data_IF_196805362620
#
_entry.id   IF_196805362620
#
_cell.length_a   1.000
_cell.length_b   1.000
_cell.length_c   1.000
_cell.angle_alpha   90.00
_cell.angle_beta   90.00
_cell.angle_gamma   90.00
#
_symmetry.space_group_name_H-M   'P 1'
#
loop_
_entity.id
_entity.type
_entity.pdbx_description
1 polymer ?
#
# COMPACT_ATOMS: atom_id res chain seq x y z
N UNK A 1 -19.35 -4.63 12.99
CA UNK A 1 -19.54 -3.45 13.60
C UNK A 1 -18.35 -2.70 13.09
N UNK A 2 -18.36 -1.21 11.70
CA UNK A 2 -17.60 -0.14 11.38
C UNK A 2 -18.03 0.59 12.31
N UNK A 3 -17.51 0.21 13.64
CA UNK A 3 -17.62 1.46 14.96
C UNK A 3 -16.49 2.39 14.39
N UNK A 4 -16.92 3.87 13.97
CA UNK A 4 -16.19 4.80 13.79
C UNK A 4 -15.81 5.61 15.64
N UNK A 5 -14.71 6.30 15.51
CA UNK A 5 -14.01 6.95 16.88
C UNK A 5 -14.06 8.63 16.90
N UNK A 6 -14.36 9.16 17.61
CA UNK A 6 -13.68 10.59 17.54
C UNK A 6 -12.67 10.82 17.55
N UNK A 7 -12.33 11.20 16.01
CA UNK A 7 -11.06 12.14 15.48
C UNK A 7 -10.48 13.38 16.68
N UNK A 8 -9.38 13.75 16.32
CA UNK A 8 -8.77 15.13 17.26
C UNK A 8 -9.99 16.51 17.01
N UNK A 9 -10.62 16.34 15.85
CA UNK A 9 -11.93 17.36 15.36
C UNK A 9 -12.89 16.89 16.03
N UNK A 10 -12.87 16.31 16.95
CA UNK A 10 -14.63 16.01 17.27
C UNK A 10 -15.35 14.93 16.40
N UNK A 11 -14.78 14.99 14.73
CA UNK A 11 -15.87 14.30 13.85
C UNK A 11 -15.67 12.81 13.44
N UNK A 12 -16.36 11.74 13.18
CA UNK A 12 -15.88 10.48 13.07
C UNK A 12 -15.17 10.01 12.62
N UNK A 13 -14.68 8.94 12.42
CA UNK A 13 -13.44 8.73 11.92
C UNK A 13 -13.26 6.50 12.08
N UNK A 14 -12.61 6.17 10.94
CA UNK A 14 -12.81 5.10 11.52
C UNK A 14 -11.82 4.41 12.51
N UNK A 15 -13.16 3.52 13.29
CA UNK A 15 -12.39 3.17 14.38
C UNK A 15 -10.20 2.44 14.55
N UNK A 16 -10.07 1.99 13.73
CA UNK A 16 -9.05 1.58 13.81
C UNK A 16 -7.84 2.71 13.96
N UNK A 17 -7.97 3.86 13.29
CA UNK A 17 -7.52 4.94 13.68
C UNK A 17 -6.74 5.03 15.32
N UNK A 18 -7.71 5.36 16.03
CA UNK A 18 -7.03 5.13 17.95
C UNK A 18 -6.66 4.20 18.39
N UNK A 19 -5.98 3.66 17.55
CA UNK A 19 -4.72 2.45 17.84
C UNK A 19 -3.50 3.71 17.95
N UNK A 20 -3.19 4.65 17.33
CA UNK A 20 -2.08 5.44 17.70
C UNK A 20 -2.64 7.22 17.31
N UNK A 21 -2.00 8.04 17.94
CA UNK A 21 -2.43 9.32 17.45
C UNK A 21 -2.00 9.49 16.20
N UNK A 22 -0.48 8.95 15.23
CA UNK A 22 -0.23 9.21 14.03
C UNK A 22 -1.17 8.90 12.94
N UNK A 23 -2.05 7.98 13.56
CA UNK A 23 -3.20 6.69 12.37
C UNK A 23 -3.97 7.86 11.80
N UNK A 24 -4.32 8.80 12.63
CA UNK A 24 -5.66 9.97 12.16
C UNK A 24 -5.20 11.25 10.93
N UNK A 25 -3.43 10.95 10.88
CA UNK A 25 -2.95 12.11 10.00
C UNK A 25 -3.03 11.04 8.77
N UNK A 26 -2.49 9.86 9.06
CA UNK A 26 -2.86 8.68 7.56
C UNK A 26 -3.51 8.28 6.59
N UNK A 27 -5.01 8.31 8.42
CA UNK A 27 -6.36 8.14 7.35
C UNK A 27 -6.48 8.96 7.12
N UNK A 28 -6.74 10.28 7.01
CA UNK A 28 -7.26 11.62 6.88
C UNK A 28 -6.39 12.38 5.30
N UNK A 29 -5.60 11.90 5.07
CA UNK A 29 -4.56 12.44 4.61
C UNK A 29 -3.98 11.51 3.25
N UNK A 30 -3.86 10.74 3.79
CA UNK A 30 -3.21 9.41 2.74
C UNK A 30 -4.27 8.31 2.45
N UNK A 31 -4.87 7.49 3.78
CA UNK A 31 -5.41 6.25 3.07
C UNK A 31 -6.69 6.22 2.33
N UNK A 32 -6.99 5.34 1.73
CA UNK A 32 -7.99 5.38 0.60
C UNK A 32 -7.60 6.69 -0.42
N UNK A 33 -7.38 7.34 -0.29
CA UNK A 33 -6.92 8.57 -1.41
C UNK A 33 -6.15 7.66 -2.89
N UNK A 34 -6.99 8.44 -4.59
CA UNK A 34 -6.49 7.68 -5.64
C UNK A 34 -5.01 7.72 -5.34
N UNK A 35 -3.91 7.00 -6.11
CA UNK A 35 -2.82 7.05 -6.70
C UNK A 35 -2.20 6.66 -8.04
N UNK A 36 -1.64 7.64 -8.72
CA UNK A 36 -1.25 7.42 -9.87
C UNK A 36 0.27 7.45 -9.74
N UNK A 37 0.95 7.79 -9.18
CA UNK A 37 2.26 8.09 -8.76
C UNK A 37 3.11 6.91 -8.44
N UNK A 38 4.18 6.22 -9.42
CA UNK A 38 4.69 4.73 -9.67
C UNK A 38 5.81 4.68 -8.81
N UNK A 39 5.98 5.58 -7.68
CA UNK A 39 6.96 5.31 -7.05
C UNK A 39 6.58 5.27 -5.50
N UNK A 40 5.18 6.00 -5.36
CA UNK A 40 4.33 5.98 -4.56
C UNK A 40 3.80 4.57 -4.02
N UNK A 41 2.98 3.93 -5.42
CA UNK A 41 2.42 2.89 -5.02
C UNK A 41 3.58 1.68 -5.04
N UNK A 42 4.77 1.73 -5.45
CA UNK A 42 6.07 0.86 -5.38
C UNK A 42 6.58 0.56 -3.60
N UNK A 43 6.54 2.20 -3.77
CA UNK A 43 7.06 2.20 -1.97
C UNK A 43 5.68 1.47 -0.91
N UNK A 44 4.26 1.55 -1.33
CA UNK A 44 3.42 1.40 -0.66
C UNK A 44 3.02 -0.71 -0.56
N UNK A 45 3.35 -1.24 -2.03
CA UNK A 45 3.11 -2.29 -1.99
C UNK A 45 4.43 -2.81 -1.20
N UNK A 46 5.65 -2.55 -1.17
CA UNK A 46 6.78 -2.83 -0.20
C UNK A 46 6.62 -3.09 1.26
N UNK A 47 6.34 -1.83 1.29
CA UNK A 47 5.73 -2.07 3.01
C UNK A 47 4.72 -2.71 3.71
N UNK A 48 3.57 -2.94 2.77
CA UNK A 48 2.48 -3.88 3.02
C UNK A 48 3.39 -5.11 2.85
N UNK A 49 4.17 -5.36 2.44
CA UNK A 49 4.75 -6.77 2.18
C UNK A 49 5.36 -6.51 3.69
N UNK A 50 6.20 -5.92 3.74
CA UNK A 50 6.93 -5.85 5.41
C UNK A 50 5.90 -6.51 6.60
N UNK A 51 4.69 -5.79 6.38
CA UNK A 51 3.91 -6.12 7.76
C UNK A 51 3.34 -7.29 7.70
N UNK A 52 3.29 -8.26 6.91
CA UNK A 52 3.34 -9.91 7.28
C UNK A 52 4.21 -10.09 8.81
N UNK A 53 3.34 -10.59 9.89
CA UNK A 53 3.65 -10.61 11.55
C UNK A 53 4.15 -9.43 12.27
N UNK A 54 3.52 -8.20 11.91
CA UNK A 54 3.53 -6.95 12.32
C UNK A 54 2.30 -6.38 12.55
N UNK A 55 1.96 -5.17 13.41
CA UNK A 55 1.17 -4.32 13.35
C UNK A 55 1.63 -3.49 12.05
N UNK A 56 0.62 -2.92 11.44
CA UNK A 56 0.56 -1.51 10.36
C UNK A 56 1.40 -0.50 11.63
N UNK A 57 1.35 -0.16 12.74
CA UNK A 57 1.80 0.71 13.50
C UNK A 57 3.57 0.84 13.07
N UNK A 58 3.83 -0.41 13.34
CA UNK A 58 5.40 -0.81 13.76
C UNK A 58 5.57 -0.01 12.47
N UNK A 59 5.02 -0.67 10.80
CA UNK A 59 5.93 -0.07 9.81
C UNK A 59 5.68 1.33 9.29
N UNK A 60 4.73 1.95 9.55
CA UNK A 60 4.71 3.57 9.47
C UNK A 60 5.10 4.34 10.13
N UNK A 61 5.46 3.97 11.49
CA UNK A 61 6.43 4.67 12.58
C UNK A 61 7.65 4.37 12.05
N UNK A 62 8.55 3.26 11.45
CA UNK A 62 9.98 2.79 10.68
C UNK A 62 9.59 3.70 9.32
N UNK A 63 8.52 4.13 8.76
CA UNK A 63 8.23 4.73 6.82
C UNK A 63 9.59 5.50 6.63
N UNK A 64 9.82 6.48 7.29
CA UNK A 64 10.82 7.91 6.63
C UNK A 64 12.07 6.76 6.95
N UNK A 65 12.38 6.07 7.89
CA UNK A 65 13.74 4.90 7.64
C UNK A 65 13.76 3.86 6.41
N UNK A 66 12.64 2.92 6.38
CA UNK A 66 12.66 2.76 5.18
C UNK A 66 13.04 3.24 3.79
N UNK A 67 12.22 4.39 4.09
CA UNK A 67 12.57 5.47 2.47
C UNK A 67 13.61 5.65 2.75
N UNK A 68 14.69 6.43 3.68
CA UNK A 68 16.21 6.70 3.38
C UNK A 68 17.35 5.15 3.59
N UNK A 69 16.32 3.94 4.17
CA UNK A 69 16.81 2.98 3.42
C UNK A 69 17.26 1.87 1.94
N UNK A 70 16.01 2.28 1.49
CA UNK A 70 15.92 1.95 0.40
C UNK A 70 15.56 3.61 -1.05
N UNK A 71 16.30 4.19 -0.55
CA UNK A 71 16.90 5.50 -1.66
C UNK A 71 15.42 5.84 -1.82
N UNK A 72 14.91 5.98 -0.65
CA UNK A 72 13.53 6.45 -1.61
C UNK A 72 12.53 5.87 -2.37
N UNK A 73 12.61 4.79 -2.07
CA UNK A 73 11.63 4.04 -3.31
C UNK A 73 11.78 3.99 -4.91
N UNK A 74 12.72 4.51 -4.97
CA UNK A 74 13.30 4.96 -6.41
C UNK A 74 13.63 3.54 -6.78
N UNK A 75 12.63 2.97 -7.35
CA UNK A 75 12.96 1.31 -7.66
C UNK A 75 13.99 1.33 -9.20
N UNK A 76 14.39 2.22 -9.78
CA UNK A 76 15.46 2.30 -10.61
C UNK A 76 16.97 2.33 -9.65
N UNK A 77 16.69 2.91 -8.57
CA UNK A 77 17.96 3.02 -7.84
C UNK A 77 18.14 1.35 -6.97
N UNK A 78 17.02 0.64 -6.27
CA UNK A 78 16.64 -0.09 -5.93
C UNK A 78 17.01 -1.30 -6.17
N UNK A 79 16.83 -1.35 -7.78
CA UNK A 79 17.16 -2.27 -8.36
C UNK A 79 18.06 -2.93 -8.87
N UNK A 80 19.39 -1.89 -8.27
CA UNK A 80 20.87 -1.54 -8.30
C UNK A 80 21.40 -2.50 -7.13
N UNK A 81 20.34 -2.64 -6.39
CA UNK A 81 21.77 -2.64 -4.81
C UNK A 81 21.92 -4.48 -5.32
N UNK A 82 22.86 -4.63 -4.21
CA UNK A 82 23.30 -6.26 -4.27
C UNK A 82 23.55 -6.54 -3.18
N UNK A 83 24.40 -7.79 -2.85
CA UNK A 83 24.44 -8.19 -1.49
C UNK A 83 24.75 -7.35 -0.51
N UNK A 84 26.01 -6.23 -0.59
CA UNK A 84 26.47 -5.42 0.41
C UNK A 84 25.69 -4.44 0.62
N UNK A 85 24.64 -4.24 -0.17
CA UNK A 85 23.38 -3.21 0.38
C UNK A 85 22.20 -4.05 1.11
N UNK A 86 22.34 -5.23 0.81
CA UNK A 86 21.25 -6.22 1.76
C UNK A 86 21.98 -6.85 2.82
N UNK A 87 23.48 -6.51 3.44
CA UNK A 87 24.51 -7.05 4.51
C UNK A 87 24.14 -5.28 5.03
N UNK A 88 23.83 -4.25 4.56
CA UNK A 88 23.57 -3.30 5.22
C UNK A 88 22.69 -2.77 6.12
N UNK A 89 21.88 -3.48 5.06
CA UNK A 89 20.02 -3.58 5.49
C UNK A 89 19.96 -4.32 6.51
N UNK A 90 20.37 -5.35 6.72
CA UNK A 90 20.35 -6.41 7.94
C UNK A 90 20.72 -6.03 9.03
N UNK A 91 21.71 -4.70 9.11
CA UNK A 91 22.57 -4.33 9.94
C UNK A 91 21.54 -2.98 10.61
N UNK A 92 20.62 -2.76 9.55
CA UNK A 92 19.91 -1.32 9.85
C UNK A 92 18.89 -1.39 11.28
N UNK A 93 18.57 -1.11 11.85
CA UNK A 93 17.83 -0.82 13.35
C UNK A 93 16.73 -0.02 13.42
N UNK A 94 16.43 0.77 12.07
CA UNK A 94 15.61 1.55 11.84
C UNK A 94 14.91 0.95 10.59
N UNK A 95 14.69 0.02 10.09
CA UNK A 95 14.27 -0.78 9.94
C UNK A 95 13.23 -2.60 9.95
N UNK A 96 12.76 -3.58 9.25
CA UNK A 96 12.33 -4.39 9.35
C UNK A 96 13.88 -5.47 8.87
N UNK A 97 14.25 -5.92 9.89
CA UNK A 97 15.62 -6.80 9.33
C UNK A 97 15.02 -8.37 9.18
N UNK A 98 14.80 -8.34 7.84
CA UNK A 98 14.01 -9.52 7.08
C UNK A 98 14.39 -9.73 5.93
N UNK A 99 15.66 -10.28 5.85
CA UNK A 99 16.46 -10.84 4.78
C UNK A 99 15.86 -11.16 3.27
N UNK A 100 14.78 -11.54 3.71
CA UNK A 100 13.88 -12.24 2.38
C UNK A 100 13.03 -11.46 1.85
N UNK A 101 12.83 -10.67 3.06
CA UNK A 101 11.68 -9.22 2.63
C UNK A 101 12.28 -7.88 1.87
N UNK A 102 13.72 -6.88 2.38
CA UNK A 102 15.00 -6.78 1.71
C UNK A 102 15.09 -7.21 0.39
N UNK A 103 15.52 -8.40 0.13
CA UNK A 103 15.44 -9.21 -1.29
C UNK A 103 14.05 -8.88 -2.00
N UNK A 104 13.44 -9.52 -1.78
CA UNK A 104 11.87 -8.86 -2.52
C UNK A 104 11.48 -7.74 -2.89
N UNK A 105 12.06 -6.65 -2.37
CA UNK A 105 12.16 -5.27 -2.39
C UNK A 105 13.28 -5.07 -3.58
N UNK A 106 14.09 -5.62 -3.28
CA UNK A 106 15.03 -5.31 -4.39
C UNK A 106 14.61 -6.16 -6.17
N UNK A 107 14.04 -7.47 -5.87
CA UNK A 107 13.60 -8.04 -6.73
C UNK A 107 12.38 -7.68 -7.57
N UNK A 108 11.33 -6.89 -6.82
CA UNK A 108 10.26 -6.34 -6.89
C UNK A 108 10.68 -4.89 -7.62
N UNK A 109 11.68 -4.15 -7.31
CA UNK A 109 12.12 -3.11 -7.84
C UNK A 109 12.36 -3.34 -9.41
N UNK A 110 13.61 -4.43 -9.72
CA UNK A 110 13.90 -4.96 -11.04
C UNK A 110 12.52 -5.07 -11.69
N UNK A 111 11.01 -5.86 -11.07
CA UNK A 111 10.15 -5.93 -11.74
C UNK A 111 9.15 -4.92 -12.06
N UNK A 112 9.45 -3.95 -11.42
CA UNK A 112 8.50 -2.55 -11.03
C UNK A 112 9.45 -1.73 -12.89
N UNK A 113 10.43 -2.18 -12.99
CA UNK A 113 10.99 -1.56 -14.28
C UNK A 113 10.63 -2.15 -15.10
N UNK A 114 10.23 -3.34 -15.59
CA UNK A 114 9.81 -4.33 -16.19
C UNK A 114 8.47 -4.12 -16.68
N UNK A 115 7.52 -3.63 -15.69
CA UNK A 115 6.43 -3.41 -16.03
C UNK A 115 6.01 -2.14 -16.35
N UNK A 116 7.25 -1.38 -16.02
CA UNK A 116 6.69 0.29 -16.53
C UNK A 116 7.27 0.15 -18.14
N UNK A 117 7.81 -0.92 -18.91
CA UNK A 117 8.67 -0.73 -19.92
C UNK A 117 7.09 -1.28 -20.21
N UNK A 118 6.69 -2.26 -20.49
CA UNK A 118 5.64 -2.98 -20.77
C UNK A 118 4.24 -2.24 -20.91
N UNK A 119 3.50 -1.83 -19.74
CA UNK A 119 2.72 -1.01 -19.22
C UNK A 119 2.18 -0.11 -19.01
N UNK A 120 3.78 1.06 -19.52
CA UNK A 120 3.78 2.40 -19.46
C UNK A 120 4.09 3.53 -18.02
N UNK A 121 3.28 2.32 -16.82
CA UNK A 121 3.44 2.99 -15.55
C UNK A 121 2.92 1.88 -14.86
N UNK A 122 3.09 1.48 -13.55
CA UNK A 122 2.74 0.75 -12.55
C UNK A 122 1.55 1.02 -12.60
N UNK A 123 0.62 2.55 -12.34
CA UNK A 123 -0.31 2.75 -12.29
C UNK A 123 -1.32 2.52 -13.50
N UNK A 124 -1.40 2.68 -14.66
CA UNK A 124 -1.79 1.90 -15.35
C UNK A 124 -2.29 0.32 -15.40
N UNK A 125 -1.26 -0.40 -14.96
CA UNK A 125 -1.17 -1.74 -14.60
C UNK A 125 -2.30 -2.16 -13.99
N UNK A 126 -2.12 -1.70 -12.40
CA UNK A 126 -3.13 -1.50 -11.02
C UNK A 126 -4.12 -1.15 -11.27
N UNK A 127 -4.23 -0.16 -11.69
CA UNK A 127 -6.48 0.94 -12.15
C UNK A 127 -6.82 -0.26 -13.11
N UNK A 128 -6.42 -0.84 -13.44
CA UNK A 128 -7.58 -2.28 -14.23
C UNK A 128 -7.71 -3.02 -13.06
N UNK A 129 -7.49 -3.22 -11.65
CA UNK A 129 -7.70 -4.33 -11.03
C UNK A 129 -8.36 -3.10 -10.01
N UNK A 130 -8.94 -2.16 -10.42
CA UNK A 130 -10.32 -1.19 -9.56
C UNK A 130 -11.43 -2.30 -8.78
N UNK A 131 -11.90 -2.60 -7.72
CA UNK A 131 -12.95 -3.23 -7.16
C UNK A 131 -14.03 -2.08 -7.47
N UNK A 132 -14.91 -2.89 -7.93
CA UNK A 132 -16.03 -2.81 -8.48
C UNK A 132 -17.67 -2.07 -7.22
N UNK A 133 -17.43 -1.32 -6.35
CA UNK A 133 -17.93 -1.21 -4.93
C UNK A 133 -19.58 -1.86 -4.72
N UNK A 134 -20.17 -2.47 -6.06
CA UNK A 134 -21.15 -3.21 -6.17
C UNK A 134 -21.03 -4.57 -5.37
N UNK A 135 -19.80 -5.57 -5.75
CA UNK A 135 -19.31 -6.36 -5.04
C UNK A 135 -19.03 -6.81 -4.02
N UNK A 136 -18.80 -5.63 -2.91
CA UNK A 136 -18.63 -5.98 -1.63
C UNK A 136 -18.97 -5.49 -0.64
N UNK A 137 -19.44 -6.65 0.31
CA UNK A 137 -20.05 -5.92 1.48
C UNK A 137 -19.69 -5.06 2.39
N UNK A 138 -20.21 -4.75 3.41
CA UNK A 138 -20.12 -3.74 4.48
C UNK A 138 -18.75 -3.15 4.33
N UNK A 139 -18.09 -1.54 4.30
CA UNK A 139 -16.64 -1.42 4.54
C UNK A 139 -15.90 -2.10 5.44
N UNK A 140 -15.38 -2.34 5.41
CA UNK A 140 -13.73 -3.06 6.33
C UNK A 140 -14.19 -4.49 6.73
N UNK A 141 -15.14 -4.96 6.47
CA UNK A 141 -15.47 -6.49 6.56
C UNK A 141 -14.57 -7.61 5.83
N UNK A 142 -13.96 -7.16 4.79
CA UNK A 142 -13.57 -7.85 4.12
C UNK A 142 -11.38 -7.88 3.96
N UNK A 143 -10.96 -8.77 4.03
CA UNK A 143 -9.63 -8.97 4.02
C UNK A 143 -9.21 -9.40 2.89
N UNK A 144 -9.55 -9.60 1.97
CA UNK A 144 -9.09 -10.40 0.22
C UNK A 144 -10.45 -10.37 -0.21
N UNK A 145 -10.14 -10.14 -1.64
CA UNK A 145 -11.95 -10.26 -2.85
C UNK A 145 -11.16 -10.87 -3.63
N UNK A 146 -11.84 -11.22 -4.91
CA UNK A 146 -11.50 -12.07 -6.11
C UNK A 146 -11.02 -11.34 -7.11
N UNK A 147 -11.04 -9.91 -6.79
CA UNK A 147 -10.22 -9.10 -7.43
C UNK A 147 -8.68 -8.57 -6.80
N UNK A 148 -8.48 -9.12 -5.49
CA UNK A 148 -7.28 -8.61 -4.98
C UNK A 148 -6.38 -9.99 -5.36
N UNK A 149 -7.26 -11.11 -5.47
CA UNK A 149 -6.75 -12.65 -5.48
C UNK A 149 -5.79 -12.56 -7.12
N UNK A 150 -7.07 -11.78 -7.88
CA UNK A 150 -6.68 -11.48 -9.50
C UNK A 150 -5.45 -10.65 -9.43
N UNK A 151 -5.26 -9.86 -8.69
CA UNK A 151 -3.64 -9.03 -8.93
C UNK A 151 -2.51 -9.23 -8.53
N UNK A 152 -3.21 -10.36 -7.25
CA UNK A 152 -1.76 -10.86 -6.40
C UNK A 152 -1.72 -11.79 -7.35
N UNK A 153 -2.20 -12.76 -8.34
CA UNK A 153 -1.78 -13.78 -9.25
C UNK A 153 -1.27 -13.15 -10.26
N UNK A 154 -1.79 -12.37 -10.98
CA UNK A 154 -0.91 -11.33 -12.10
C UNK A 154 0.58 -10.91 -11.62
N UNK A 155 0.59 -10.52 -10.41
CA UNK A 155 1.94 -9.71 -9.81
C UNK A 155 2.90 -10.71 -9.59
N UNK A 156 2.70 -12.11 -8.93
CA UNK A 156 3.06 -13.21 -8.94
C UNK A 156 3.73 -13.72 -10.20
N UNK A 157 2.79 -14.03 -11.45
CA UNK A 157 3.24 -14.29 -12.72
C UNK A 157 4.46 -13.47 -13.74
N UNK A 158 4.14 -12.42 -12.97
CA UNK A 158 5.07 -11.61 -13.13
C UNK A 158 6.26 -11.23 -12.47
N UNK A 159 6.77 -12.67 -11.17
CA UNK A 159 8.06 -12.45 -10.22
C UNK A 159 8.06 -11.50 -9.62
N UNK A 160 7.01 -11.21 -9.13
CA UNK A 160 6.69 -10.35 -7.79
C UNK A 160 6.24 -10.81 -6.71
N UNK A 161 7.14 -10.59 -5.59
CA UNK A 161 7.59 -11.33 -4.60
C UNK A 161 6.63 -10.60 -3.02
N UNK A 162 6.21 -11.65 -2.26
CA UNK A 162 5.28 -11.00 -0.96
C UNK A 162 4.49 -10.57 -1.55
N UNK A 163 3.70 -10.71 -2.40
CA UNK A 163 2.28 -9.76 -2.29
C UNK A 163 1.36 -11.06 -2.94
N UNK A 164 1.28 -11.48 -1.80
CA UNK A 164 -0.36 -12.33 -1.16
C UNK A 164 -1.31 -11.67 -1.46
N UNK A 165 -2.69 -12.25 -1.63
CA UNK A 165 -4.08 -11.70 -1.69
C UNK A 165 -4.48 -10.58 -0.97
N UNK A 166 -3.99 -11.11 0.47
CA UNK A 166 -4.47 -10.26 1.58
C UNK A 166 -3.12 -8.68 1.86
N UNK A 167 -2.34 -8.73 1.48
CA UNK A 167 -0.88 -7.90 1.39
C UNK A 167 -1.75 -7.01 0.46
N UNK A 168 -2.08 -7.48 -1.39
CA UNK A 168 -2.74 -6.67 -1.96
C UNK A 168 -3.82 -5.98 -1.79
N UNK A 169 -4.55 -6.67 -1.05
CA UNK A 169 -6.31 -6.10 -0.39
C UNK A 169 -6.04 -5.06 0.12
N UNK A 170 -4.69 -5.03 0.87
CA UNK A 170 -4.18 -3.96 2.02
C UNK A 170 -3.93 -2.53 1.24
N UNK A 171 -2.99 -2.82 0.20
CA UNK A 171 -2.54 -2.02 -0.60
C UNK A 171 -3.74 -1.53 -1.08
N UNK A 172 -4.51 -2.10 -1.81
CA UNK A 172 -5.88 -1.64 -3.02
C UNK A 172 -6.34 -0.74 -1.65
N UNK A 173 -6.88 -0.81 -0.47
CA UNK A 173 -7.76 -0.18 0.07
C UNK A 173 -6.61 0.85 0.19
N UNK A 174 -5.45 1.07 0.44
CA UNK A 174 -4.66 2.09 1.05
C UNK A 174 -4.41 2.91 -0.21
N UNK A 175 -4.37 2.90 -1.06
CA UNK A 175 -3.88 3.31 -2.78
C UNK A 175 -5.11 3.75 -3.37
N UNK A 176 -6.41 3.81 -2.65
CA UNK A 176 -7.49 4.18 -3.41
C UNK A 176 -8.17 3.42 -4.51
N UNK A 177 -7.89 2.18 -4.29
CA UNK A 177 -8.38 1.42 -5.65
C UNK A 177 -9.65 0.62 -5.20
N UNK A 178 -9.78 1.03 -3.75
CA UNK A 178 -11.43 0.89 -2.79
C UNK A 178 -11.38 1.75 -1.86
N UNK A 179 -12.92 2.09 -1.69
CA UNK A 179 -12.95 3.28 -0.76
C UNK A 179 -13.82 2.78 0.38
N UNK A 180 -12.79 2.20 1.10
CA UNK A 180 -13.35 1.19 2.82
C UNK A 180 -13.45 2.11 3.54
N UNK A 181 -13.24 2.95 3.88
CA UNK A 181 -13.46 4.00 5.10
C UNK A 181 -15.07 3.33 5.55
N UNK A 182 -15.48 3.99 6.63
CA UNK A 182 -16.62 3.12 7.33
C UNK A 182 -17.63 4.11 7.16
N UNK A 183 -19.04 3.49 6.61
CA UNK A 183 -19.97 4.12 6.22
C UNK A 183 -20.14 5.96 7.05
N UNK A 184 -19.78 6.12 8.54
CA UNK A 184 -20.01 7.36 9.20
C UNK A 184 -18.96 7.95 9.32
N UNK A 185 -17.89 7.34 8.64
CA UNK A 185 -16.73 8.38 8.68
C UNK A 185 -16.35 9.83 7.82
N UNK A 186 -16.22 10.49 8.29
CA UNK A 186 -16.35 11.96 7.86
C UNK A 186 -15.28 11.91 6.34
N UNK A 187 -14.50 11.59 6.04
CA UNK A 187 -13.29 11.32 5.30
C UNK A 187 -13.97 9.89 4.05
N UNK A 188 -14.31 9.44 4.44
CA UNK A 188 -15.33 8.42 3.32
C UNK A 188 -15.89 9.75 2.15
N UNK A 189 -16.50 10.27 2.76
CA UNK A 189 -17.31 11.47 1.32
C UNK A 189 -16.39 11.82 0.54
N UNK A 190 -15.05 12.69 1.03
CA UNK A 190 -13.47 13.30 0.48
C UNK A 190 -13.02 12.55 -0.45
N UNK A 191 -12.85 11.33 -0.13
CA UNK A 191 -11.98 9.86 -1.12
C UNK A 191 -13.04 9.45 -1.23
N UNK A 192 -14.32 9.60 -1.56
CA UNK A 192 -15.46 9.20 -2.65
C UNK A 192 -15.55 10.49 -4.03
N UNK A 193 -15.23 11.79 -3.87
CA UNK A 193 -15.14 12.94 -4.47
C UNK A 193 -13.77 12.79 -5.34
N UNK A 194 -12.57 12.71 -4.61
CA UNK A 194 -11.31 12.25 -4.74
C UNK A 194 -11.18 11.74 -6.13
N UNK A 195 -12.01 10.01 -5.95
CA UNK A 195 -12.24 9.26 -6.70
C UNK A 195 -13.02 9.55 -8.03
N UNK A 196 -13.97 10.12 -8.02
CA UNK A 196 -14.54 10.36 -9.02
C UNK A 196 -14.07 11.46 -9.61
N UNK A 197 -12.98 12.51 -9.30
CA UNK A 197 -12.05 13.45 -10.03
C UNK A 197 -10.84 12.48 -10.69
N UNK A 198 -10.72 11.46 -10.20
CA UNK A 198 -9.53 10.79 -10.72
C UNK A 198 -9.37 10.71 -12.12
N UNK A 199 -8.19 10.72 -12.53
CA UNK A 199 -7.91 10.66 -13.85
C UNK A 199 -6.97 9.17 -14.05
N UNK A 200 -7.46 7.81 -14.62
CA UNK A 200 -7.21 6.63 -14.38
C UNK A 200 -5.98 6.74 -15.59
N UNK A 201 -4.76 6.51 -15.21
CA UNK A 201 -3.35 6.38 -15.88
C UNK A 201 -3.92 5.27 -16.94
N UNK A 202 -3.50 5.74 -18.42
CA UNK A 202 -3.71 4.55 -19.22
C UNK A 202 -2.45 4.07 -19.60
#
# INVERSE_FOLDING_TARGET
>A
MTKTVQGPDGRPRCGWCAAAPEFFDYHDCEWGFPVADDIRLFEKLCLESFQSGLSWRTILAKRENFRMAFAGFDFNKVAGFDESDVERLLADAGIVRHRGKIEATINNAKRAIEMVAKEGSIAAFIWRFEQDPSTLGAPQTASITDVSKALSKELKKRGWQFVGPTTVFAFMQAMGLVNDHAEGCVIRAEVASARQSFKKPS
#
